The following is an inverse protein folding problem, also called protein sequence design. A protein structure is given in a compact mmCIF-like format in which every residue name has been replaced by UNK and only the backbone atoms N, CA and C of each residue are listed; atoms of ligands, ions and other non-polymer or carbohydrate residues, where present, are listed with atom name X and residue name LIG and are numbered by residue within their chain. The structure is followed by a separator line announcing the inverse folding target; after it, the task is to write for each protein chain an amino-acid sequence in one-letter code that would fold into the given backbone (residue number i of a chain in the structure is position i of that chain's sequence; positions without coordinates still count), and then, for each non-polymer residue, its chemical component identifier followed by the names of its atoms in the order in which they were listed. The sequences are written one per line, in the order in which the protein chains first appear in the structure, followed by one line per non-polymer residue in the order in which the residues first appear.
data_IF_958716332759
#
_entry.id   IF_958716332759
#
_cell.length_a   1.000
_cell.length_b   1.000
_cell.length_c   1.000
_cell.angle_alpha   90.00
_cell.angle_beta   90.00
_cell.angle_gamma   90.00
#
_symmetry.space_group_name_H-M   'P 1'
#
loop_
_entity.id
_entity.type
_entity.pdbx_description
1 polymer ?
#
# COMPACT_ATOMS: atom_id res chain seq x y z
N UNK A 1 15.86 23.61 12.99
CA UNK A 1 15.10 22.86 13.25
C UNK A 1 13.60 22.41 14.21
N UNK A 2 12.79 21.69 13.56
CA UNK A 2 11.53 21.83 14.22
C UNK A 2 11.37 20.80 15.69
N UNK A 3 12.33 19.70 15.04
CA UNK A 3 12.62 18.49 16.42
C UNK A 3 14.56 17.94 16.65
N UNK A 4 15.09 18.87 16.94
CA UNK A 4 16.51 18.06 16.41
C UNK A 4 17.31 17.30 17.46
N UNK A 5 16.79 16.91 18.35
CA UNK A 5 16.63 15.66 19.06
C UNK A 5 16.70 14.54 18.30
N UNK A 6 15.71 14.42 17.31
CA UNK A 6 15.57 12.92 16.64
C UNK A 6 16.47 13.09 15.36
N UNK A 7 17.50 14.24 15.21
CA UNK A 7 18.33 13.35 14.34
C UNK A 7 19.24 12.42 14.54
N UNK A 8 19.16 12.49 15.66
CA UNK A 8 20.59 10.67 16.07
C UNK A 8 19.46 9.78 16.13
N UNK A 9 18.38 9.64 15.80
CA UNK A 9 17.37 8.89 15.60
C UNK A 9 17.05 8.15 14.20
N UNK A 10 17.15 8.84 13.32
CA UNK A 10 17.20 9.06 11.87
C UNK A 10 18.27 7.57 11.36
N UNK A 11 17.61 7.03 10.20
CA UNK A 11 17.88 6.42 9.57
C UNK A 11 19.77 6.72 8.94
N UNK A 12 20.71 6.65 8.73
CA UNK A 12 21.50 5.98 8.05
C UNK A 12 21.74 7.03 6.50
N UNK A 13 20.73 6.96 5.98
CA UNK A 13 20.50 6.87 4.22
C UNK A 13 18.60 7.49 4.34
N UNK A 14 18.15 8.03 3.56
CA UNK A 14 16.92 8.25 3.06
C UNK A 14 16.49 7.46 1.87
N UNK A 15 17.22 6.35 1.38
CA UNK A 15 16.39 5.38 0.48
C UNK A 15 17.76 5.19 -0.53
N UNK A 16 17.10 4.88 -1.40
CA UNK A 16 18.08 4.51 -3.10
C UNK A 16 17.62 4.23 -4.49
N UNK A 17 18.19 4.47 -5.17
CA UNK A 17 17.81 4.31 -6.88
C UNK A 17 17.26 3.09 -6.91
N UNK A 18 15.70 2.87 -7.21
CA UNK A 18 15.10 1.26 -7.58
C UNK A 18 14.55 1.69 -9.28
N UNK A 19 14.53 0.29 -9.84
CA UNK A 19 13.64 -0.01 -11.02
C UNK A 19 13.93 -1.88 -11.47
N UNK A 20 14.58 -2.01 -12.17
CA UNK A 20 14.61 -3.54 -12.13
C UNK A 20 15.24 -4.20 -11.07
N UNK A 21 16.22 -3.59 -10.25
CA UNK A 21 17.11 -3.38 -9.42
C UNK A 21 15.86 -3.09 -8.19
N UNK A 22 15.65 -3.38 -7.13
CA UNK A 22 14.63 -2.81 -6.11
C UNK A 22 15.81 -2.48 -5.69
N UNK A 23 17.54 -2.02 -5.63
CA UNK A 23 17.97 -1.31 -4.42
C UNK A 23 19.24 -1.19 -5.37
N UNK A 24 19.53 -0.30 -5.48
CA UNK A 24 20.87 0.00 -6.05
C UNK A 24 21.92 0.89 -4.89
N UNK A 25 22.89 -0.52 -4.97
CA UNK A 25 23.83 -0.03 -3.66
C UNK A 25 24.79 1.07 -3.96
N UNK A 26 25.32 1.33 -5.14
CA UNK A 26 26.30 2.55 -5.30
C UNK A 26 25.52 4.14 -5.33
N UNK A 27 24.00 3.65 -5.61
CA UNK A 27 23.34 5.06 -6.13
C UNK A 27 22.50 5.49 -4.14
N UNK A 28 22.77 4.91 -3.35
CA UNK A 28 22.09 5.32 -1.71
C UNK A 28 21.89 6.84 -1.61
N UNK A 29 20.85 7.11 -1.69
CA UNK A 29 20.72 8.49 -0.64
C UNK A 29 21.14 8.88 0.73
N UNK A 30 22.60 9.24 0.86
CA UNK A 30 23.36 9.47 2.02
C UNK A 30 24.13 10.66 1.66
N UNK A 31 24.71 11.31 2.71
CA UNK A 31 25.62 12.40 2.46
C UNK A 31 26.99 12.11 2.15
N UNK A 32 27.22 11.04 1.79
CA UNK A 32 28.54 10.54 0.86
C UNK A 32 28.14 10.20 -0.64
N UNK A 33 26.65 10.80 -1.19
CA UNK A 33 27.04 10.33 -2.43
C UNK A 33 27.14 11.73 -3.39
N UNK A 34 27.86 12.07 -4.22
CA UNK A 34 27.62 13.24 -5.06
C UNK A 34 27.02 13.35 -6.13
N UNK A 35 26.10 11.75 -6.73
CA UNK A 35 25.76 11.71 -7.83
C UNK A 35 24.39 12.70 -8.31
N UNK A 36 24.51 13.63 -9.30
CA UNK A 36 23.61 14.48 -9.29
C UNK A 36 22.23 13.46 -9.94
N UNK A 37 21.48 14.00 -9.19
CA UNK A 37 20.02 13.90 -9.82
C UNK A 37 19.28 14.02 -11.09
N UNK A 38 18.62 13.17 -11.72
CA UNK A 38 18.64 13.44 -13.74
C UNK A 38 17.20 12.37 -13.56
N UNK A 39 16.50 13.67 -14.58
CA UNK A 39 15.78 13.21 -15.20
C UNK A 39 15.33 11.62 -15.60
N UNK A 40 14.11 11.29 -15.42
CA UNK A 40 14.12 9.99 -15.59
C UNK A 40 14.53 8.72 -14.59
N UNK A 41 15.42 8.96 -13.38
CA UNK A 41 15.96 8.50 -12.09
C UNK A 41 14.59 8.23 -10.90
N UNK A 42 14.35 7.14 -10.79
CA UNK A 42 13.40 6.60 -10.27
C UNK A 42 13.82 6.49 -8.09
N UNK A 43 13.53 6.64 -7.67
CA UNK A 43 13.79 6.51 -6.35
C UNK A 43 12.74 6.10 -5.42
N UNK A 44 13.19 5.28 -4.28
CA UNK A 44 12.56 4.83 -3.08
C UNK A 44 13.45 5.87 -1.85
N UNK A 45 12.22 6.70 -1.91
CA UNK A 45 12.66 7.61 -1.13
C UNK A 45 12.27 7.19 0.57
N UNK A 46 13.40 6.87 1.08
CA UNK A 46 12.60 5.86 2.84
C UNK A 46 13.40 6.14 3.60
N UNK A 47 12.48 6.97 4.54
CA UNK A 47 13.03 7.66 5.99
C UNK A 47 12.73 6.80 7.22
N UNK A 48 13.69 6.46 8.07
CA UNK A 48 13.05 5.91 9.56
C UNK A 48 13.35 6.77 10.64
N UNK A 49 12.83 6.58 11.98
CA UNK A 49 13.30 7.26 12.94
C UNK A 49 12.92 6.06 13.85
N UNK A 50 14.44 5.38 14.91
CA UNK A 50 14.10 4.21 15.18
C UNK A 50 14.72 4.48 16.92
N UNK A 51 14.47 3.20 17.66
CA UNK A 51 14.82 3.57 18.95
C UNK A 51 13.95 4.73 19.58
N UNK A 52 12.45 5.11 19.47
CA UNK A 52 11.90 6.22 20.14
C UNK A 52 11.52 5.98 21.30
N UNK A 53 11.35 6.46 22.30
CA UNK A 53 10.54 5.83 23.43
C UNK A 53 9.42 6.51 24.12
N UNK A 54 8.41 5.70 24.41
CA UNK A 54 7.47 6.34 25.11
C UNK A 54 6.94 6.26 26.33
N UNK A 55 7.53 6.91 27.29
CA UNK A 55 7.57 6.97 28.52
C UNK A 55 6.02 6.78 29.39
N UNK A 56 5.14 7.15 28.77
CA UNK A 56 3.50 7.04 29.32
C UNK A 56 3.25 5.62 28.48
N UNK A 57 3.65 4.70 28.12
CA UNK A 57 3.37 3.40 27.51
C UNK A 57 2.95 2.47 28.71
N UNK A 58 2.10 2.11 28.83
CA UNK A 58 1.61 0.97 29.68
C UNK A 58 1.46 -0.44 29.17
N UNK A 59 1.88 -0.80 27.90
CA UNK A 59 2.14 -2.23 27.74
C UNK A 59 4.03 -1.67 27.20
N UNK A 60 4.39 -2.62 27.82
CA UNK A 60 6.37 -3.68 27.10
C UNK A 60 6.67 -3.09 25.92
N UNK A 61 5.45 -3.57 25.39
CA UNK A 61 5.81 -3.53 23.38
C UNK A 61 5.80 -1.74 22.90
N UNK A 62 4.98 -1.32 23.41
CA UNK A 62 4.66 0.44 23.26
C UNK A 62 5.90 1.52 23.50
N UNK A 63 6.32 0.86 24.88
CA UNK A 63 7.70 1.46 25.33
C UNK A 63 8.67 1.62 24.34
N UNK A 64 9.57 1.09 23.62
CA UNK A 64 10.04 1.34 22.86
C UNK A 64 9.71 1.29 21.10
N UNK A 65 9.43 2.28 20.24
CA UNK A 65 8.86 2.00 18.83
C UNK A 65 9.62 2.66 17.86
N UNK A 66 9.48 2.59 16.23
CA UNK A 66 9.84 3.23 15.09
C UNK A 66 8.83 3.81 14.69
N UNK A 67 9.15 4.53 13.65
CA UNK A 67 8.22 5.81 12.57
C UNK A 67 9.24 5.25 11.33
N UNK A 68 8.37 4.56 10.02
CA UNK A 68 9.01 4.41 8.79
C UNK A 68 8.18 4.88 7.83
N UNK A 69 8.66 6.03 6.88
CA UNK A 69 7.73 6.13 5.82
C UNK A 69 8.75 5.92 4.38
N UNK A 70 7.96 5.43 3.25
CA UNK A 70 8.49 5.15 2.07
C UNK A 70 7.44 5.81 0.72
N UNK A 71 8.08 6.40 0.08
CA UNK A 71 7.18 6.34 -1.01
C UNK A 71 8.47 6.34 -2.80
N UNK A 72 7.62 5.83 -3.57
CA UNK A 72 8.48 5.47 -5.11
C UNK A 72 8.09 6.82 -5.84
N UNK A 73 9.25 7.79 -6.27
CA UNK A 73 9.35 8.78 -6.77
C UNK A 73 10.28 9.48 -8.14
N UNK A 74 9.54 9.36 -9.09
CA UNK A 74 10.23 9.32 -10.86
C UNK A 74 10.60 10.92 -10.55
N UNK A 75 12.07 11.27 -11.14
CA UNK A 75 12.56 12.31 -11.21
C UNK A 75 11.76 13.08 -12.74
N UNK A 76 11.26 13.99 -13.09
CA UNK A 76 11.03 15.10 -14.15
C UNK A 76 11.53 15.63 -14.62
N UNK A 77 11.77 16.63 -15.46
CA UNK A 77 12.71 16.99 -16.69
C UNK A 77 12.31 18.38 -15.83
N UNK A 78 10.80 18.73 -16.11
CA UNK A 78 10.05 20.26 -15.13
C UNK A 78 9.15 19.53 -14.23
N UNK A 79 9.44 21.05 -12.93
CA UNK A 79 8.51 20.69 -12.25
C UNK A 79 8.59 19.73 -11.04
N UNK A 80 7.78 19.69 -10.05
CA UNK A 80 8.15 18.51 -8.74
C UNK A 80 8.25 17.14 -9.66
N UNK A 81 8.96 16.29 -8.42
CA UNK A 81 8.76 14.85 -9.24
C UNK A 81 7.00 14.57 -8.84
N UNK A 82 7.10 13.14 -9.82
CA UNK A 82 5.93 12.30 -9.78
C UNK A 82 6.05 11.37 -8.57
N UNK A 83 4.82 11.42 -7.55
CA UNK A 83 5.00 10.38 -6.48
C UNK A 83 3.90 8.94 -6.48
N UNK A 84 4.31 7.92 -6.85
CA UNK A 84 3.47 6.65 -7.61
C UNK A 84 2.70 6.40 -6.46
N UNK A 85 3.40 6.45 -5.71
CA UNK A 85 2.77 5.65 -4.06
C UNK A 85 1.69 6.33 -3.88
N UNK A 86 1.37 7.40 -3.65
CA UNK A 86 0.42 8.67 -3.89
C UNK A 86 -1.10 8.47 -3.05
N UNK A 87 -1.45 7.07 -3.81
CA UNK A 87 -2.80 6.81 -3.47
C UNK A 87 -2.88 6.04 -2.24
N UNK A 88 -1.45 5.71 -1.95
CA UNK A 88 -2.26 5.41 0.02
C UNK A 88 -1.94 6.39 0.65
N UNK A 89 -3.11 6.61 1.64
CA UNK A 89 -2.99 7.65 2.25
C UNK A 89 -1.97 7.43 3.48
N UNK A 90 -1.25 8.86 3.89
CA UNK A 90 -0.50 8.53 5.13
C UNK A 90 -0.92 9.64 6.36
N UNK A 91 -2.14 10.17 5.82
CA UNK A 91 -2.65 11.15 7.15
C UNK A 91 -2.68 10.01 8.10
N UNK A 92 -2.84 11.19 9.63
CA UNK A 92 -2.60 10.13 10.75
C UNK A 92 -4.33 9.52 11.32
N UNK A 93 -5.10 9.90 10.64
CA UNK A 93 -6.35 9.86 10.49
C UNK A 93 -6.36 8.16 10.07
N UNK A 94 -6.04 8.02 8.66
CA UNK A 94 -6.47 7.05 8.11
C UNK A 94 -5.37 5.87 8.31
N UNK A 95 -4.12 5.96 9.12
CA UNK A 95 -3.54 5.00 9.47
C UNK A 95 -3.70 4.67 10.96
N UNK A 96 -4.28 5.30 11.78
CA UNK A 96 -4.45 5.28 13.02
C UNK A 96 -5.37 4.45 13.81
N UNK A 97 -5.50 3.66 14.43
CA UNK A 97 -6.90 2.89 14.75
C UNK A 97 -6.97 2.67 16.58
N UNK A 98 -8.64 2.88 16.35
CA UNK A 98 -8.40 2.69 18.16
C UNK A 98 -9.42 1.55 18.08
N UNK A 99 -8.68 0.65 19.46
CA UNK A 99 -9.59 -0.33 19.49
C UNK A 99 -10.35 -0.37 20.34
N UNK A 100 -11.87 -0.72 20.25
CA UNK A 100 -12.69 -0.83 21.90
C UNK A 100 -12.25 -2.32 21.90
N UNK A 101 -11.99 -2.03 23.32
CA UNK A 101 -11.88 -3.75 23.97
C UNK A 101 -13.67 -3.89 24.23
N UNK A 102 -13.44 -5.60 24.07
CA UNK A 102 -14.84 -6.30 24.08
C UNK A 102 -15.33 -6.14 26.29
N UNK A 103 -14.52 -5.00 26.77
CA UNK A 103 -14.92 -5.49 28.21
C UNK A 103 -16.11 -4.15 28.60
N UNK A 104 -16.93 -3.61 27.69
CA UNK A 104 -17.99 -3.19 27.73
C UNK A 104 -19.35 -3.56 26.80
N UNK A 105 -19.17 -4.75 26.92
CA UNK A 105 -20.79 -5.34 26.67
C UNK A 105 -21.22 -6.62 27.25
N UNK A 106 -21.00 -6.54 28.51
CA UNK A 106 -21.95 -7.61 29.22
C UNK A 106 -22.95 -7.04 30.38
N UNK A 107 -23.68 -6.72 29.37
CA UNK A 107 -25.17 -6.05 30.12
C UNK A 107 -25.87 -7.56 29.57
N UNK A 108 -26.64 -8.00 30.67
CA UNK A 108 -27.36 -8.99 30.63
C UNK A 108 -28.23 -9.36 29.56
N UNK A 109 -27.93 -10.38 28.60
CA UNK A 109 -29.48 -11.10 28.10
C UNK A 109 -29.06 -12.10 27.98
N UNK A 110 -30.22 -13.24 28.72
CA UNK A 110 -30.29 -14.34 28.63
C UNK A 110 -31.11 -15.19 27.57
N UNK A 111 -30.10 -15.34 26.41
CA UNK A 111 -30.66 -15.91 25.00
C UNK A 111 -29.63 -16.81 24.70
N UNK A 112 -29.52 -18.33 24.49
CA UNK A 112 -28.62 -19.53 24.40
C UNK A 112 -28.75 -19.24 23.15
N UNK A 113 -27.86 -19.49 22.70
CA UNK A 113 -26.98 -19.69 21.11
C UNK A 113 -25.74 -20.07 21.44
N UNK A 114 -24.76 -20.66 21.07
CA UNK A 114 -23.42 -20.71 21.02
C UNK A 114 -22.91 -20.52 19.92
N UNK A 115 -22.32 -18.95 19.56
CA UNK A 115 -21.75 -18.13 18.17
C UNK A 115 -20.04 -18.80 18.29
N UNK A 116 -19.46 -19.52 17.63
CA UNK A 116 -18.55 -20.23 17.30
C UNK A 116 -17.55 -18.56 16.88
N UNK A 117 -16.49 -18.91 17.34
CA UNK A 117 -15.36 -17.46 17.35
C UNK A 117 -14.84 -17.22 15.28
N UNK A 118 -14.51 -15.96 15.51
CA UNK A 118 -14.31 -15.47 14.14
C UNK A 118 -15.26 -14.95 13.17
N UNK A 119 -16.36 -13.88 13.17
CA UNK A 119 -17.06 -13.03 12.63
C UNK A 119 -16.22 -11.82 12.71
N UNK A 120 -15.94 -11.29 11.28
CA UNK A 120 -15.39 -10.04 11.61
C UNK A 120 -16.37 -9.61 10.53
N UNK A 121 -17.24 -8.66 10.93
CA UNK A 121 -18.23 -7.90 10.29
C UNK A 121 -17.47 -6.83 9.52
N UNK A 122 -17.30 -7.01 8.52
CA UNK A 122 -16.82 -6.44 7.16
C UNK A 122 -17.69 -5.02 6.67
N UNK A 123 -17.72 -4.50 7.35
CA UNK A 123 -18.44 -3.16 6.50
C UNK A 123 -18.39 -3.30 5.13
N UNK A 124 -19.21 -3.48 4.41
CA UNK A 124 -18.94 -3.14 2.64
C UNK A 124 -18.75 -1.93 2.11
N UNK A 125 -18.68 -1.07 3.46
CA UNK A 125 -18.27 0.54 2.36
C UNK A 125 -17.01 0.75 2.90
N UNK A 126 -16.05 -0.01 3.36
CA UNK A 126 -14.62 0.38 3.31
C UNK A 126 -13.86 -0.40 3.06
N UNK A 127 -14.00 -1.37 2.13
CA UNK A 127 -13.16 -2.24 1.36
C UNK A 127 -12.70 -1.19 -0.23
N UNK A 128 -11.62 -1.33 -0.35
CA UNK A 128 -10.74 -0.27 -1.66
C UNK A 128 -11.79 -0.30 -2.91
N UNK A 129 -12.89 0.07 -3.07
CA UNK A 129 -13.72 0.36 -3.96
C UNK A 129 -14.71 1.63 -3.85
N UNK A 130 -15.07 1.36 -2.51
CA UNK A 130 -16.03 2.73 -1.93
C UNK A 130 -16.05 3.83 -2.37
N UNK A 131 -16.34 4.17 -3.53
CA UNK A 131 -16.38 5.53 -4.33
C UNK A 131 -16.45 6.03 -5.91
N UNK A 132 -16.39 4.55 -6.60
CA UNK A 132 -17.05 4.77 -7.80
C UNK A 132 -18.32 3.68 -8.07
N UNK A 133 -19.36 4.67 -8.25
CA UNK A 133 -20.56 3.88 -8.48
C UNK A 133 -20.21 2.54 -9.22
N UNK A 134 -20.61 1.22 -8.61
CA UNK A 134 -20.68 0.43 -9.61
C UNK A 134 -22.08 0.15 -10.26
N UNK A 135 -22.15 0.52 -11.57
CA UNK A 135 -22.79 1.18 -12.08
C UNK A 135 -22.39 0.86 -13.42
N UNK A 136 -21.44 -0.82 -13.88
CA UNK A 136 -22.09 -1.59 -15.00
C UNK A 136 -21.51 -2.61 -14.70
N UNK A 137 -22.03 -3.80 -14.86
CA UNK A 137 -22.25 -4.79 -15.45
C UNK A 137 -21.39 -5.91 -14.44
N UNK A 138 -22.49 -6.47 -13.16
CA UNK A 138 -22.29 -8.00 -12.72
C UNK A 138 -22.51 -8.50 -14.23
N UNK A 139 -21.66 -9.34 -15.16
CA UNK A 139 -21.96 -10.31 -15.55
C UNK A 139 -22.21 -11.21 -14.97
N UNK A 140 -23.39 -12.06 -15.46
CA UNK A 140 -23.48 -13.65 -14.96
C UNK A 140 -22.48 -14.16 -15.25
N UNK A 141 -22.15 -15.55 -14.71
CA UNK A 141 -21.19 -16.43 -15.02
C UNK A 141 -21.47 -16.93 -16.20
N UNK A 142 -22.80 -16.39 -16.62
CA UNK A 142 -23.39 -17.00 -18.26
C UNK A 142 -22.49 -16.45 -19.15
N UNK A 143 -22.99 -14.90 -19.22
CA UNK A 143 -22.34 -14.32 -19.92
C UNK A 143 -20.63 -14.03 -20.12
N UNK A 144 -19.83 -14.62 -18.99
CA UNK A 144 -18.72 -14.38 -19.07
C UNK A 144 -18.41 -15.33 -19.53
N UNK A 145 -18.98 -16.68 -19.41
CA UNK A 145 -19.22 -18.12 -20.43
C UNK A 145 -18.82 -18.04 -21.77
N UNK A 146 -20.03 -16.75 -21.78
CA UNK A 146 -20.72 -16.84 -23.30
C UNK A 146 -19.20 -16.21 -23.96
N UNK A 147 -18.47 -15.25 -23.80
CA UNK A 147 -17.84 -14.27 -24.05
C UNK A 147 -16.67 -14.90 -24.57
N UNK A 148 -15.79 -15.68 -23.60
CA UNK A 148 -14.48 -16.54 -23.40
C UNK A 148 -14.95 -17.35 -24.27
N UNK A 149 -16.07 -18.54 -25.12
CA UNK A 149 -16.56 -19.56 -26.20
C UNK A 149 -16.10 -18.10 -27.73
N UNK A 150 -16.94 -17.06 -27.64
CA UNK A 150 -16.45 -16.32 -28.64
C UNK A 150 -15.33 -15.76 -28.95
N UNK A 151 -14.35 -15.55 -27.99
CA UNK A 151 -13.19 -15.13 -28.10
C UNK A 151 -12.28 -16.43 -29.02
N UNK A 152 -12.85 -17.81 -28.28
CA UNK A 152 -11.83 -18.47 -28.81
C UNK A 152 -12.26 -19.16 -30.05
N UNK A 153 -13.64 -18.76 -30.59
CA UNK A 153 -14.06 -19.51 -31.86
C UNK A 153 -13.33 -18.33 -32.63
N UNK A 154 -13.21 -17.04 -32.69
CA UNK A 154 -12.43 -15.85 -33.07
C UNK A 154 -10.89 -16.01 -33.33
N UNK A 155 -10.64 -16.21 -32.45
CA UNK A 155 -8.76 -16.50 -32.17
C UNK A 155 -8.67 -18.19 -32.95
N UNK A 156 -9.29 -19.15 -33.05
CA UNK A 156 -9.90 -20.40 -34.29
C UNK A 156 -9.85 -20.14 -35.27
N UNK A 157 -10.74 -18.87 -35.93
CA UNK A 157 -10.88 -18.52 -37.06
C UNK A 157 -9.64 -17.79 -37.71
N UNK A 158 -8.90 -17.14 -37.01
CA UNK A 158 -8.08 -15.89 -37.33
C UNK A 158 -7.12 -16.38 -37.48
N UNK A 159 -6.17 -17.60 -36.55
CA UNK A 159 -5.67 -19.11 -36.43
C UNK A 159 -5.36 -19.67 -37.90
N UNK A 160 -6.87 -20.12 -38.07
CA UNK A 160 -7.01 -21.20 -39.67
C UNK A 160 -6.77 -19.90 -41.10
N UNK A 161 -7.17 -18.50 -40.95
CA UNK A 161 -7.36 -17.98 -41.91
C UNK A 161 -5.31 -17.36 -42.19
N UNK A 162 -5.25 -17.12 -40.92
CA UNK A 162 -3.07 -17.46 -41.33
C UNK A 162 -2.44 -18.13 -41.92
N UNK A 163 -3.70 -19.47 -41.48
CA UNK A 163 -2.95 -20.79 -42.30
C UNK A 163 -3.18 -21.14 -43.48
N UNK A 164 -4.95 -19.99 -44.37
CA UNK A 164 -4.82 -20.68 -45.72
C UNK A 164 -4.02 -19.46 -46.24
N UNK A 165 -3.48 -18.14 -45.52
CA UNK A 165 -2.85 -17.52 -46.35
C UNK A 165 -1.13 -17.54 -46.38
N UNK A 166 -0.45 -18.61 -45.59
CA UNK A 166 0.84 -18.92 -46.24
C UNK A 166 1.01 -20.18 -47.05
#
# INVERSE_FOLDING_TARGET
SKAPALASKMTKNVGTITGIEFREGSLQLNAKNETRVKAGMTFNVALGLESLEDKEATDKRGQVYAVFLADTVIVKEEGPPDVYTDAASKAWTDISYEIKGDDDDMDDDEGGGSRRRGDVEILDTRTRGAGKGVSQTQETSEQLASHQSELEETLRLEALSRIKLG
#
